data_IF_311775459961
#
_entry.id   IF_311775459961
#
_cell.length_a   1.000
_cell.length_b   1.000
_cell.length_c   1.000
_cell.angle_alpha   90.00
_cell.angle_beta   90.00
_cell.angle_gamma   90.00
#
_symmetry.space_group_name_H-M   'P 1'
#
loop_
_entity.id
_entity.type
_entity.pdbx_description
1 polymer ?
#
# COMPACT_ATOMS: atom_id res chain seq x y z
N UNK A 1 -19.26 57.17 -20.61
CA UNK A 1 -19.65 55.66 -21.06
C UNK A 1 -19.32 54.63 -20.32
N UNK A 2 -20.31 53.59 -19.68
CA UNK A 2 -20.03 52.90 -18.78
C UNK A 2 -20.99 51.63 -19.57
N UNK A 3 -20.01 50.77 -19.62
CA UNK A 3 -20.53 49.32 -20.08
C UNK A 3 -20.87 48.37 -19.16
N UNK A 4 -21.98 47.84 -18.82
CA UNK A 4 -22.63 47.39 -18.38
C UNK A 4 -22.40 45.44 -18.65
N UNK A 5 -21.90 44.71 -18.05
CA UNK A 5 -21.73 43.32 -18.77
C UNK A 5 -22.57 42.56 -18.13
N UNK A 6 -23.50 41.84 -18.89
CA UNK A 6 -24.19 40.85 -18.53
C UNK A 6 -24.13 39.47 -18.60
N UNK A 7 -24.04 38.88 -16.93
CA UNK A 7 -24.00 37.72 -16.54
C UNK A 7 -25.21 36.84 -17.36
N UNK A 8 -24.70 36.13 -18.14
CA UNK A 8 -25.53 35.00 -18.73
C UNK A 8 -25.51 33.86 -17.17
N UNK A 9 -26.82 33.31 -16.41
CA UNK A 9 -26.62 31.59 -15.99
C UNK A 9 -26.88 31.26 -16.55
N UNK A 10 -26.07 30.59 -17.13
CA UNK A 10 -26.82 28.87 -17.56
C UNK A 10 -27.13 27.81 -16.45
N UNK A 11 -28.41 28.22 -16.58
CA UNK A 11 -28.60 26.73 -15.83
C UNK A 11 -28.69 25.41 -16.04
N UNK A 12 -27.49 24.64 -15.97
CA UNK A 12 -27.62 22.91 -15.83
C UNK A 12 -28.60 22.24 -15.06
N UNK A 13 -29.67 22.01 -16.12
CA UNK A 13 -30.72 21.12 -15.71
C UNK A 13 -30.16 19.83 -15.76
N UNK A 14 -29.97 19.28 -14.71
CA UNK A 14 -29.60 17.58 -14.16
C UNK A 14 -30.85 17.01 -14.78
N UNK A 15 -30.85 15.91 -15.87
CA UNK A 15 -31.31 14.70 -16.34
C UNK A 15 -31.17 13.95 -15.54
N UNK A 16 -31.69 13.21 -14.32
CA UNK A 16 -31.72 12.31 -13.65
C UNK A 16 -32.00 10.87 -14.48
N UNK A 17 -30.85 10.37 -15.33
CA UNK A 17 -31.47 8.84 -15.91
C UNK A 17 -32.04 8.08 -14.99
N UNK A 18 -32.38 6.46 -15.08
CA UNK A 18 -32.53 5.63 -14.18
C UNK A 18 -31.18 5.60 -14.08
N UNK A 19 -30.61 5.01 -12.79
CA UNK A 19 -28.99 4.52 -12.16
C UNK A 19 -29.32 3.20 -13.17
N UNK A 20 -27.99 2.48 -13.55
CA UNK A 20 -27.99 1.27 -13.95
C UNK A 20 -28.22 0.31 -12.65
N UNK A 21 -29.11 -0.73 -12.94
CA UNK A 21 -29.25 -1.44 -12.02
C UNK A 21 -27.66 -2.23 -11.63
N UNK A 22 -27.42 -2.38 -10.28
CA UNK A 22 -26.44 -2.89 -9.45
C UNK A 22 -26.05 -4.06 -10.06
N UNK A 23 -25.64 -4.46 -10.72
CA UNK A 23 -24.96 -5.65 -11.47
C UNK A 23 -24.49 -6.47 -10.11
N UNK A 24 -25.66 -7.90 -9.82
CA UNK A 24 -25.45 -8.17 -8.80
C UNK A 24 -24.11 -9.56 -9.00
N UNK A 25 -23.19 -8.99 -8.58
CA UNK A 25 -21.80 -9.72 -7.70
C UNK A 25 -22.82 -10.69 -6.86
N UNK A 26 -22.64 -11.72 -7.20
CA UNK A 26 -22.75 -12.78 -6.52
C UNK A 26 -22.28 -13.54 -5.57
N UNK A 27 -21.43 -12.67 -5.22
CA UNK A 27 -20.14 -12.86 -4.12
C UNK A 27 -21.02 -13.35 -2.80
N UNK A 28 -21.36 -14.49 -2.40
CA UNK A 28 -22.09 -14.86 -1.18
C UNK A 28 -21.62 -13.75 -0.16
N UNK A 29 -22.98 -13.00 0.56
CA UNK A 29 -22.74 -12.03 1.53
C UNK A 29 -21.33 -12.12 2.62
N UNK A 30 -20.60 -11.50 2.73
CA UNK A 30 -19.59 -12.01 3.66
C UNK A 30 -20.44 -12.14 5.41
N UNK A 31 -20.42 -13.39 5.27
CA UNK A 31 -20.50 -14.06 6.45
C UNK A 31 -19.70 -13.96 7.22
N UNK A 32 -19.32 -12.89 8.38
CA UNK A 32 -18.69 -12.73 9.65
C UNK A 32 -18.16 -13.72 9.73
N UNK A 33 -16.92 -14.55 9.05
CA UNK A 33 -16.23 -15.37 9.26
C UNK A 33 -15.04 -14.47 9.78
N UNK A 34 -14.53 -14.80 10.73
CA UNK A 34 -13.25 -14.55 11.53
C UNK A 34 -12.61 -15.16 10.64
N UNK A 35 -11.95 -14.68 9.42
CA UNK A 35 -11.10 -14.74 8.73
C UNK A 35 -10.02 -14.94 9.24
N UNK A 36 -9.35 -15.78 10.18
CA UNK A 36 -8.16 -15.77 11.02
C UNK A 36 -7.07 -15.47 9.93
N UNK A 37 -6.32 -14.20 10.33
CA UNK A 37 -5.17 -13.80 9.74
C UNK A 37 -4.57 -14.72 9.13
N UNK A 38 -3.82 -14.58 8.34
CA UNK A 38 -2.99 -15.80 7.89
C UNK A 38 -2.22 -15.92 8.82
N UNK A 39 -2.42 -17.32 9.37
CA UNK A 39 -1.47 -17.97 10.60
C UNK A 39 -0.44 -18.12 10.49
N UNK A 40 0.49 -16.87 10.74
CA UNK A 40 2.03 -17.26 10.54
C UNK A 40 2.94 -16.26 10.01
N UNK A 41 3.14 -15.43 10.60
CA UNK A 41 4.37 -14.50 10.40
C UNK A 41 5.84 -15.58 10.21
N UNK A 42 6.72 -15.13 9.52
CA UNK A 42 7.56 -15.81 9.61
C UNK A 42 8.54 -15.07 10.89
N UNK A 43 10.07 -15.22 10.86
CA UNK A 43 10.87 -14.47 11.83
C UNK A 43 12.10 -13.87 10.94
N UNK A 44 12.35 -13.16 11.72
CA UNK A 44 13.92 -12.06 11.59
C UNK A 44 14.81 -12.59 12.50
N UNK A 45 15.79 -13.46 11.55
CA UNK A 45 17.22 -13.50 11.64
C UNK A 45 18.55 -13.02 11.41
N UNK A 46 19.32 -13.60 11.66
CA UNK A 46 20.86 -13.21 11.24
C UNK A 46 21.08 -11.45 11.54
N UNK A 47 20.69 -10.49 12.50
CA UNK A 47 20.32 -9.55 12.80
C UNK A 47 22.20 -8.65 12.44
N UNK A 48 22.76 -8.42 11.80
CA UNK A 48 23.92 -7.97 12.12
C UNK A 48 24.56 -6.76 11.25
N UNK A 49 25.53 -5.79 12.14
CA UNK A 49 25.81 -4.27 11.54
C UNK A 49 26.44 -4.63 9.85
N UNK A 50 25.91 -3.89 9.54
CA UNK A 50 26.22 -3.80 8.02
C UNK A 50 26.82 -2.57 7.44
N UNK A 51 27.29 -1.54 6.27
CA UNK A 51 27.74 -0.39 5.85
C UNK A 51 26.22 0.14 5.41
N UNK A 52 25.78 1.37 5.40
CA UNK A 52 24.58 2.19 4.95
C UNK A 52 24.64 2.62 3.67
N UNK A 53 25.28 2.17 2.61
CA UNK A 53 25.17 2.09 1.21
C UNK A 53 24.10 2.45 0.27
N UNK A 54 23.63 3.51 0.14
CA UNK A 54 22.67 4.08 -0.38
C UNK A 54 21.25 4.52 0.33
N UNK A 55 22.01 4.40 1.69
CA UNK A 55 20.95 4.58 2.81
C UNK A 55 20.66 5.82 3.04
N UNK A 56 19.77 6.63 3.53
CA UNK A 56 19.54 8.10 3.88
C UNK A 56 20.66 8.67 4.84
N UNK A 57 21.37 9.51 4.71
CA UNK A 57 22.68 9.94 5.65
C UNK A 57 22.50 9.86 7.23
N UNK A 58 23.05 9.85 7.98
CA UNK A 58 22.92 9.76 9.45
C UNK A 58 22.34 8.52 10.02
N UNK A 59 22.10 7.59 8.99
CA UNK A 59 21.61 6.16 9.18
C UNK A 59 22.41 5.13 9.85
N UNK A 60 22.45 4.34 10.77
CA UNK A 60 22.63 2.95 11.27
C UNK A 60 21.87 1.76 10.45
N UNK A 61 22.78 0.87 10.08
CA UNK A 61 22.34 -0.20 9.30
C UNK A 61 22.60 -1.45 9.44
N UNK A 62 21.32 -2.66 9.66
CA UNK A 62 21.67 -4.09 9.90
C UNK A 62 21.11 -4.52 8.98
N UNK A 63 22.36 -5.60 8.64
CA UNK A 63 21.38 -6.77 7.87
C UNK A 63 20.39 -7.24 8.53
N UNK A 64 19.15 -8.12 7.80
CA UNK A 64 18.56 -9.26 8.78
C UNK A 64 18.12 -10.39 7.68
N UNK A 65 18.04 -11.14 7.82
CA UNK A 65 17.02 -12.23 7.09
C UNK A 65 15.69 -13.17 7.64
N UNK A 66 14.74 -12.26 6.52
CA UNK A 66 13.78 -13.19 6.93
C UNK A 66 13.44 -14.57 6.37
N UNK A 67 12.77 -15.88 7.49
CA UNK A 67 12.80 -16.60 7.09
C UNK A 67 11.30 -17.28 7.78
N UNK A 68 10.77 -18.71 7.88
CA UNK A 68 10.26 -19.28 8.02
C UNK A 68 8.52 -18.56 7.78
N UNK A 69 8.48 -18.26 6.89
CA UNK A 69 6.90 -17.92 6.17
C UNK A 69 5.98 -19.11 5.59
N UNK A 70 5.10 -19.00 5.79
CA UNK A 70 4.00 -20.55 5.72
C UNK A 70 4.09 -20.55 3.62
N UNK A 71 4.24 -21.43 3.70
CA UNK A 71 4.16 -21.25 2.13
C UNK A 71 5.53 -21.42 1.61
N UNK A 72 6.27 -20.21 1.96
CA UNK A 72 7.47 -20.03 1.10
C UNK A 72 8.84 -20.24 1.67
N UNK A 73 8.76 -21.11 3.12
CA UNK A 73 9.74 -21.53 4.34
C UNK A 73 10.82 -21.55 4.33
N UNK A 74 11.43 -22.24 3.28
CA UNK A 74 12.67 -22.70 2.21
C UNK A 74 13.46 -21.25 1.45
N UNK A 75 12.86 -20.16 1.55
CA UNK A 75 12.85 -18.84 0.74
C UNK A 75 12.93 -17.85 1.51
N UNK A 76 14.22 -18.04 2.13
CA UNK A 76 14.73 -16.78 3.21
C UNK A 76 14.98 -15.83 1.94
N UNK A 77 14.97 -14.13 2.57
CA UNK A 77 14.85 -13.10 1.91
C UNK A 77 15.75 -12.25 2.89
N UNK A 78 17.59 -11.68 2.40
CA UNK A 78 17.59 -10.75 3.07
C UNK A 78 17.43 -8.97 2.93
N UNK A 79 17.24 -8.19 3.79
CA UNK A 79 17.11 -6.90 3.64
C UNK A 79 18.16 -6.50 4.74
N UNK A 80 18.28 -4.75 4.38
CA UNK A 80 19.49 -4.14 5.16
C UNK A 80 17.98 -3.06 5.79
N UNK A 81 18.38 -3.22 7.18
CA UNK A 81 17.22 -1.82 7.62
C UNK A 81 18.30 -1.15 7.73
N UNK A 82 17.59 0.56 7.65
CA UNK A 82 18.36 1.56 8.01
C UNK A 82 17.34 2.22 8.90
N UNK A 83 17.92 2.59 10.14
CA UNK A 83 17.23 3.34 10.89
C UNK A 83 18.34 4.59 10.88
N UNK A 84 17.23 6.07 11.18
CA UNK A 84 17.44 7.32 11.55
C UNK A 84 16.80 7.67 13.27
N UNK A 85 17.67 7.94 13.79
CA UNK A 85 17.05 8.19 15.10
C UNK A 85 16.07 9.64 15.20
N UNK A 86 14.87 9.99 15.84
CA UNK A 86 14.31 11.00 16.11
C UNK A 86 15.43 12.01 16.54
N UNK A 87 14.35 13.31 16.54
CA UNK A 87 15.64 14.29 17.10
C UNK A 87 14.32 14.66 18.07
N UNK A 88 15.38 15.04 19.48
CA UNK A 88 14.49 15.59 20.17
C UNK A 88 12.96 14.40 21.44
N UNK A 89 12.35 14.68 21.46
CA UNK A 89 11.05 13.64 22.41
C UNK A 89 10.83 12.62 21.57
N UNK A 90 10.74 11.57 20.80
CA UNK A 90 10.13 10.38 20.78
C UNK A 90 9.16 9.97 20.87
N UNK A 91 8.24 10.53 19.57
CA UNK A 91 6.43 10.45 19.24
C UNK A 91 6.00 9.25 18.82
N UNK A 92 7.17 8.58 17.99
CA UNK A 92 6.92 7.22 17.32
C UNK A 92 7.70 6.63 16.31
N UNK A 93 7.65 5.79 15.72
CA UNK A 93 8.34 5.03 14.44
C UNK A 93 7.41 4.76 13.24
N UNK A 94 8.09 5.33 12.13
CA UNK A 94 7.38 5.41 10.53
C UNK A 94 8.86 4.56 10.08
N UNK A 95 7.89 3.43 9.34
CA UNK A 95 8.32 2.63 8.75
C UNK A 95 7.84 2.50 6.84
N UNK A 96 9.21 2.31 6.19
CA UNK A 96 9.31 3.33 5.07
C UNK A 96 9.78 1.96 3.58
N UNK A 97 8.66 1.63 3.32
CA UNK A 97 8.80 0.74 1.71
C UNK A 97 8.86 1.60 0.52
N UNK A 98 9.97 1.02 -0.38
CA UNK A 98 10.21 1.70 -0.93
C UNK A 98 9.71 1.13 -2.19
N UNK A 99 9.20 1.41 -3.70
CA UNK A 99 8.51 0.99 -4.53
C UNK A 99 9.44 -0.30 -5.55
N UNK A 100 8.65 -0.36 -6.61
CA UNK A 100 9.26 -1.64 -7.54
C UNK A 100 9.35 -2.94 -6.42
N UNK A 101 10.28 -3.79 -6.29
CA UNK A 101 10.26 -4.78 -5.67
C UNK A 101 10.70 -4.52 -4.03
N UNK A 102 11.50 -3.65 -4.46
CA UNK A 102 11.84 -3.17 -2.77
C UNK A 102 13.31 -2.80 -2.66
N UNK A 103 13.76 -2.91 -3.87
CA UNK A 103 15.55 -2.92 -3.78
C UNK A 103 15.70 -1.56 -4.01
N UNK A 104 16.52 -0.68 -2.77
CA UNK A 104 17.12 0.41 -2.04
C UNK A 104 16.41 0.61 -1.09
N UNK A 105 16.61 1.83 -1.04
CA UNK A 105 15.71 2.79 0.05
C UNK A 105 14.90 3.78 -0.36
N UNK A 106 13.82 4.02 0.22
CA UNK A 106 12.98 5.52 -0.34
C UNK A 106 13.51 6.57 -0.11
N UNK A 107 13.22 7.52 -1.13
CA UNK A 107 13.99 8.66 -1.09
C UNK A 107 13.84 9.64 0.56
N UNK A 108 14.83 10.32 1.08
CA UNK A 108 14.97 10.71 2.26
C UNK A 108 14.31 12.24 2.51
N UNK A 109 13.54 12.08 2.05
CA UNK A 109 13.17 13.92 1.09
C UNK A 109 12.00 14.29 2.75
N UNK A 110 11.53 13.35 3.53
CA UNK A 110 10.56 12.68 4.73
C UNK A 110 11.52 13.17 6.15
N UNK A 111 12.06 14.49 6.18
CA UNK A 111 12.64 14.58 7.40
C UNK A 111 11.55 14.60 8.89
N UNK A 112 10.72 13.40 8.91
CA UNK A 112 9.96 13.28 9.89
C UNK A 112 10.79 13.38 11.19
N UNK A 113 12.53 13.05 11.01
CA UNK A 113 13.35 13.15 12.73
C UNK A 113 13.03 14.29 13.55
N UNK A 114 12.75 15.61 12.67
CA UNK A 114 12.62 16.80 13.29
C UNK A 114 11.26 17.17 14.03
N UNK A 115 10.07 16.18 13.45
CA UNK A 115 8.69 15.83 14.14
C UNK A 115 8.85 14.93 15.42
N UNK A 116 10.16 14.37 15.46
CA UNK A 116 10.12 13.72 16.67
C UNK A 116 9.69 12.01 16.62
N UNK A 117 9.94 11.54 14.99
CA UNK A 117 9.82 10.32 14.62
C UNK A 117 11.05 9.62 14.68
N UNK A 118 11.37 8.18 14.62
CA UNK A 118 11.96 7.35 14.61
C UNK A 118 11.63 6.82 13.10
N UNK A 119 12.79 7.13 12.08
CA UNK A 119 12.90 6.36 10.39
C UNK A 119 13.58 5.30 10.56
N UNK A 120 12.81 4.28 10.03
CA UNK A 120 13.15 2.80 9.55
C UNK A 120 12.93 2.72 7.84
N UNK A 121 13.55 2.66 7.35
CA UNK A 121 13.89 2.05 5.89
C UNK A 121 14.12 0.57 5.67
N UNK A 122 13.49 0.33 4.83
CA UNK A 122 13.72 -1.40 4.16
C UNK A 122 13.86 -1.51 3.01
N UNK A 123 15.08 -1.92 3.03
CA UNK A 123 15.77 -2.19 1.59
C UNK A 123 15.88 -3.81 0.86
N UNK A 124 15.32 -4.17 0.47
CA UNK A 124 15.13 -5.96 0.15
C UNK A 124 16.58 -5.55 -1.45
N UNK A 125 17.25 -7.01 -0.73
CA UNK A 125 18.56 -7.22 -1.47
C UNK A 125 18.06 -7.62 -2.82
N UNK A 126 17.00 -8.58 -2.77
CA UNK A 126 16.50 -9.08 -4.37
C UNK A 126 14.68 -8.43 -4.10
N UNK A 127 14.00 -8.40 -5.37
CA UNK A 127 12.28 -8.22 -5.18
C UNK A 127 11.73 -8.92 -4.00
N UNK A 128 11.38 -8.91 -3.16
CA UNK A 128 10.12 -9.08 -2.20
C UNK A 128 9.38 -10.07 -2.69
N UNK A 129 8.55 -9.56 -3.47
CA UNK A 129 7.34 -10.36 -4.19
C UNK A 129 7.70 -11.63 -4.78
N UNK A 130 8.99 -12.24 -5.39
CA UNK A 130 9.46 -13.51 -6.15
C UNK A 130 9.59 -14.43 -5.09
N UNK A 131 8.85 -15.41 -5.49
CA UNK A 131 9.10 -16.73 -4.99
C UNK A 131 8.99 -18.15 -6.01
N UNK A 132 9.70 -19.07 -5.86
CA UNK A 132 9.97 -20.14 -6.23
C UNK A 132 8.48 -20.90 -6.32
N UNK A 133 7.60 -21.07 -5.66
CA UNK A 133 6.56 -21.57 -5.30
C UNK A 133 5.64 -21.04 -5.07
N UNK A 134 5.18 -20.05 -4.66
CA UNK A 134 4.01 -19.64 -4.44
C UNK A 134 3.69 -17.70 -5.04
N UNK A 135 2.53 -17.93 -4.93
CA UNK A 135 2.15 -16.33 -5.49
C UNK A 135 2.50 -15.12 -4.69
N UNK A 136 2.30 -13.62 -4.97
CA UNK A 136 2.73 -12.25 -4.23
C UNK A 136 2.18 -12.16 -2.89
N UNK A 137 0.85 -12.82 -2.30
CA UNK A 137 -0.12 -12.57 -1.51
C UNK A 137 1.42 -13.63 0.16
N UNK A 138 1.77 -14.94 -0.89
CA UNK A 138 2.21 -15.44 0.71
C UNK A 138 3.73 -14.75 0.23
N UNK A 139 4.51 -14.14 -0.67
CA UNK A 139 5.98 -13.37 -0.49
C UNK A 139 5.14 -12.49 0.55
N UNK A 140 4.71 -11.79 0.55
CA UNK A 140 4.04 -10.32 1.51
C UNK A 140 4.10 -10.93 3.07
N UNK A 141 4.13 -12.05 3.23
CA UNK A 141 4.38 -12.13 5.10
C UNK A 141 5.87 -11.95 4.81
N UNK A 142 6.27 -11.50 4.10
CA UNK A 142 8.38 -11.29 4.52
C UNK A 142 8.04 -9.34 4.40
N UNK A 143 7.58 -8.57 4.34
CA UNK A 143 7.08 -7.06 4.76
C UNK A 143 6.26 -7.27 6.18
N UNK A 144 5.16 -7.96 6.17
CA UNK A 144 4.62 -8.22 7.24
C UNK A 144 5.84 -8.83 8.69
N UNK A 145 6.58 -9.96 8.22
CA UNK A 145 6.98 -10.03 9.57
C UNK A 145 8.00 -8.82 9.97
N UNK A 146 8.73 -8.34 8.76
CA UNK A 146 9.57 -6.98 9.39
C UNK A 146 8.47 -5.95 9.89
N UNK A 147 7.80 -5.77 9.89
CA UNK A 147 7.17 -5.04 10.46
C UNK A 147 6.68 -5.36 11.94
N UNK A 148 6.31 -6.60 11.78
CA UNK A 148 6.25 -6.98 13.46
C UNK A 148 7.28 -6.84 13.73
N UNK A 149 8.36 -7.54 13.67
CA UNK A 149 10.22 -7.46 13.90
C UNK A 149 10.23 -5.46 14.21
N UNK A 150 10.01 -4.98 13.50
CA UNK A 150 10.30 -3.44 13.82
C UNK A 150 9.20 -3.15 14.99
N UNK A 151 7.99 -3.20 15.24
CA UNK A 151 7.08 -2.78 16.18
C UNK A 151 7.83 -3.76 17.64
N UNK A 152 8.13 -4.98 17.68
CA UNK A 152 8.97 -5.64 18.76
C UNK A 152 10.35 -5.50 19.27
N UNK A 153 11.22 -4.99 18.37
CA UNK A 153 12.56 -4.74 18.30
C UNK A 153 12.82 -3.90 19.86
N UNK A 154 13.33 -3.92 20.95
CA UNK A 154 13.84 -2.82 21.85
C UNK A 154 14.29 -1.98 21.43
N UNK A 155 14.97 -2.13 20.58
CA UNK A 155 15.98 -0.34 19.70
C UNK A 155 15.10 -0.10 18.77
N UNK A 156 14.24 -0.53 17.97
CA UNK A 156 13.30 0.24 17.44
C UNK A 156 11.87 1.16 18.29
N UNK A 157 10.84 0.17 18.00
CA UNK A 157 9.64 0.65 18.94
C UNK A 157 9.42 -0.43 20.21
N UNK A 158 10.13 -1.02 20.26
CA UNK A 158 9.78 -1.82 21.67
C UNK A 158 8.26 -2.21 22.09
N UNK A 159 7.58 -2.43 21.46
CA UNK A 159 5.94 -2.81 21.62
C UNK A 159 5.00 -1.76 22.51
N UNK A 160 5.68 -0.53 22.75
CA UNK A 160 5.36 0.46 22.88
C UNK A 160 4.01 1.03 21.98
N UNK A 161 2.99 0.92 23.33
CA UNK A 161 1.19 1.62 23.04
C UNK A 161 1.34 2.88 23.13
N UNK A 162 2.18 3.33 23.73
CA UNK A 162 2.66 4.94 24.05
C UNK A 162 3.02 5.72 23.05
N UNK A 163 3.83 5.74 22.31
CA UNK A 163 4.13 5.99 20.76
C UNK A 163 3.60 5.32 19.87
N UNK A 164 3.16 6.48 18.52
CA UNK A 164 2.76 5.90 17.39
C UNK A 164 3.11 5.28 16.31
N UNK A 165 3.05 3.71 15.87
CA UNK A 165 3.88 2.51 15.13
C UNK A 165 2.75 3.41 13.74
N UNK A 166 3.86 3.53 12.53
CA UNK A 166 3.28 3.83 11.02
C UNK A 166 3.91 3.94 10.31
N UNK A 167 3.02 3.42 9.01
CA UNK A 167 4.24 2.81 8.05
C UNK A 167 3.95 4.16 6.85
N UNK A 168 4.67 4.20 5.42
CA UNK A 168 4.49 5.05 4.50
C UNK A 168 5.39 4.14 3.66
N UNK A 169 4.33 3.85 2.25
CA UNK A 169 5.01 2.96 0.98
C UNK A 169 4.69 3.99 -0.17
N UNK A 170 5.53 3.36 -1.24
CA UNK A 170 5.48 3.68 -2.81
C UNK A 170 5.14 3.32 -3.51
N UNK A 171 3.95 3.23 -4.60
CA UNK A 171 3.58 2.18 -5.08
C UNK A 171 4.27 0.62 -4.81
N UNK A 172 4.87 -0.35 -5.20
CA UNK A 172 5.08 -1.32 -4.55
C UNK A 172 5.40 -1.63 -3.48
N UNK A 173 5.82 -0.77 -2.73
CA UNK A 173 5.97 -0.07 -1.20
C UNK A 173 4.77 -0.33 -0.53
N UNK A 174 3.83 0.50 -1.32
CA UNK A 174 2.48 0.34 -0.80
C UNK A 174 1.83 -0.91 -0.74
N UNK A 175 2.25 -1.70 -1.67
CA UNK A 175 1.84 -2.85 -2.15
C UNK A 175 1.91 -3.63 -1.05
N UNK A 176 3.13 -3.62 -0.75
CA UNK A 176 3.95 -4.57 1.22
C UNK A 176 2.81 -3.97 2.33
N UNK A 177 2.43 -2.68 2.64
CA UNK A 177 1.74 -2.41 3.76
C UNK A 177 0.59 -3.07 3.46
N UNK A 178 -0.11 -2.66 1.97
CA UNK A 178 -1.92 -3.09 2.01
C UNK A 178 -1.53 -4.47 2.19
N UNK A 179 -0.72 -5.61 1.75
CA UNK A 179 -0.97 -7.04 1.80
C UNK A 179 -0.65 -7.00 2.99
N UNK A 180 0.46 -6.36 3.98
CA UNK A 180 0.37 -6.35 5.74
C UNK A 180 -0.62 -6.11 6.21
N UNK A 181 -1.46 -5.41 5.88
CA UNK A 181 -3.11 -4.62 6.53
C UNK A 181 -4.07 -5.96 6.40
N UNK A 182 -4.25 -6.15 4.71
CA UNK A 182 -5.09 -6.12 4.39
C UNK A 182 -5.16 -8.56 5.23
N UNK A 183 -4.01 -9.13 4.75
CA UNK A 183 -3.90 -10.79 5.09
C UNK A 183 -2.99 -11.13 5.73
N UNK A 184 -2.08 -10.06 7.16
CA UNK A 184 -1.52 -10.62 7.90
C UNK A 184 -1.56 -9.80 9.11
N UNK A 185 -2.63 -9.42 9.17
CA UNK A 185 -3.26 -8.92 10.73
C UNK A 185 -2.49 -7.58 10.61
N UNK A 186 -1.48 -6.54 10.48
CA UNK A 186 -0.82 -5.42 10.91
C UNK A 186 -1.54 -4.46 11.30
N UNK A 187 -3.03 -4.34 10.49
CA UNK A 187 -3.88 -3.14 10.91
C UNK A 187 -3.89 -3.43 12.30
N UNK A 188 -3.79 -4.42 13.73
CA UNK A 188 -3.92 -4.32 14.61
C UNK A 188 -2.26 -3.77 15.69
N UNK A 189 -1.19 -3.52 15.08
CA UNK A 189 -0.47 -3.01 15.35
C UNK A 189 0.44 -1.22 14.50
N UNK A 190 -0.33 -1.30 13.49
CA UNK A 190 0.16 0.06 12.91
C UNK A 190 -1.04 1.03 13.80
N UNK A 191 -0.72 2.36 13.74
CA UNK A 191 -1.69 3.45 14.24
C UNK A 191 -2.04 4.39 12.91
N UNK A 192 -1.35 4.30 11.91
CA UNK A 192 -1.39 5.16 10.47
C UNK A 192 -0.41 4.59 9.03
N UNK A 193 -1.04 5.05 8.31
CA UNK A 193 -0.25 4.04 7.07
C UNK A 193 -0.57 4.90 5.60
N UNK A 194 0.21 5.80 4.71
CA UNK A 194 0.38 6.48 3.82
C UNK A 194 0.28 5.45 3.07
N UNK A 195 -0.70 5.24 2.01
CA UNK A 195 -0.19 4.81 0.36
C UNK A 195 -0.07 5.73 -0.40
N UNK A 196 1.59 5.71 -0.90
CA UNK A 196 1.54 6.33 -1.81
C UNK A 196 1.46 5.66 -2.74
N UNK A 197 0.79 6.39 -4.10
CA UNK A 197 0.69 5.65 -5.83
C UNK A 197 0.42 4.35 -5.66
N UNK A 198 -0.86 3.77 -5.30
CA UNK A 198 -1.02 2.13 -4.72
C UNK A 198 -2.00 2.40 -3.79
N UNK A 199 -1.90 1.32 -2.97
CA UNK A 199 -1.30 -0.18 -3.64
C UNK A 199 -1.64 -0.78 -5.19
N UNK A 200 -0.54 -1.06 -5.60
CA UNK A 200 -0.70 -1.73 -7.39
C UNK A 200 -1.57 -2.91 -7.81
N UNK A 201 -1.82 -3.89 -6.37
CA UNK A 201 -1.99 -5.49 -6.48
C UNK A 201 -3.34 -5.83 -5.88
N UNK A 202 -4.30 -4.71 -6.19
CA UNK A 202 -5.69 -4.74 -5.19
C UNK A 202 -6.65 -5.30 -6.12
N UNK A 203 -6.41 -5.65 -7.56
CA UNK A 203 -6.98 -6.65 -8.59
C UNK A 203 -6.18 -7.52 -9.38
N UNK A 204 -5.62 -8.10 -9.14
CA UNK A 204 -4.53 -8.83 -10.13
C UNK A 204 -5.07 -9.04 -11.26
N UNK A 205 -6.01 -9.80 -10.99
CA UNK A 205 -6.93 -10.30 -11.97
C UNK A 205 -7.51 -9.55 -13.31
N UNK A 206 -8.08 -8.18 -12.70
CA UNK A 206 -8.79 -7.32 -13.57
C UNK A 206 -7.33 -6.55 -14.35
N UNK A 207 -6.21 -6.45 -13.50
CA UNK A 207 -5.13 -5.68 -14.08
C UNK A 207 -4.33 -6.44 -14.70
N UNK A 208 -4.40 -7.45 -14.41
CA UNK A 208 -3.67 -8.44 -15.78
C UNK A 208 -4.32 -8.86 -16.95
N UNK A 209 -5.87 -8.73 -16.93
CA UNK A 209 -7.00 -9.37 -17.93
C UNK A 209 -6.93 -7.71 -18.61
N UNK A 210 -6.59 -6.71 -18.06
CA UNK A 210 -6.68 -5.09 -19.20
C UNK A 210 -8.44 -4.25 -18.74
N UNK A 211 -8.81 -5.14 -17.60
CA UNK A 211 -10.38 -4.32 -17.30
C UNK A 211 -9.89 -3.05 -16.06
N UNK A 212 -10.96 -2.41 -16.29
CA UNK A 212 -10.97 -1.36 -15.27
C UNK A 212 -11.54 -1.94 -14.33
N UNK A 213 -10.91 -1.56 -12.98
CA UNK A 213 -12.26 -2.34 -11.78
C UNK A 213 -13.07 -1.48 -11.56
N UNK A 214 -14.54 -2.11 -11.63
CA UNK A 214 -15.68 -2.16 -11.06
C UNK A 214 -15.71 -0.77 -10.22
N UNK A 215 -15.14 0.36 -10.09
CA UNK A 215 -15.21 1.31 -8.63
C UNK A 215 -16.09 2.44 -9.37
N UNK A 216 -16.92 3.07 -8.74
CA UNK A 216 -17.03 4.93 -8.88
C UNK A 216 -14.99 5.26 -8.45
N UNK A 217 -14.60 6.45 -9.26
CA UNK A 217 -13.45 6.61 -9.55
C UNK A 217 -13.73 7.43 -8.50
N UNK A 218 -12.94 7.40 -7.00
CA UNK A 218 -12.93 8.92 -6.42
C UNK A 218 -11.82 9.90 -7.20
N UNK A 219 -11.59 10.03 -7.97
CA UNK A 219 -10.47 10.96 -8.69
C UNK A 219 -11.08 10.95 -10.15
N UNK A 220 -12.01 10.47 -10.36
CA UNK A 220 -12.51 10.50 -12.03
C UNK A 220 -11.55 10.39 -12.71
N UNK A 221 -10.65 9.51 -12.64
CA UNK A 221 -9.52 8.54 -13.25
C UNK A 221 -10.22 7.74 -13.84
N UNK A 222 -10.30 7.14 -15.30
CA UNK A 222 -10.89 5.67 -16.00
C UNK A 222 -9.63 5.54 -16.40
N UNK A 223 -8.78 4.36 -16.17
CA UNK A 223 -8.07 3.57 -17.16
C UNK A 223 -7.71 2.02 -16.67
N UNK A 224 -7.75 1.71 -17.91
CA UNK A 224 -7.57 0.26 -18.66
C UNK A 224 -6.12 -0.49 -18.23
N UNK A 225 -5.25 0.78 -17.64
CA UNK A 225 -3.60 0.62 -18.04
C UNK A 225 -3.33 -0.44 -17.22
N UNK A 226 -2.91 -1.81 -18.07
CA UNK A 226 -2.71 -2.87 -17.51
C UNK A 226 -1.50 -3.31 -16.35
N UNK A 227 -1.41 -4.00 -15.50
CA UNK A 227 -0.50 -4.35 -15.05
C UNK A 227 1.09 -4.41 -15.64
N UNK A 228 2.13 -4.26 -14.96
CA UNK A 228 3.50 -4.74 -15.75
C UNK A 228 3.74 -6.10 -15.90
N UNK A 229 3.95 -6.51 -16.90
CA UNK A 229 4.78 -7.73 -17.10
C UNK A 229 5.71 -8.44 -16.48
N UNK A 230 5.84 -7.62 -15.61
CA UNK A 230 6.65 -8.14 -13.81
C UNK A 230 6.52 -8.86 -13.04
N UNK A 231 4.96 -8.72 -13.33
CA UNK A 231 3.89 -9.47 -12.24
C UNK A 231 3.62 -10.90 -13.14
N UNK A 232 4.44 -11.28 -14.00
CA UNK A 232 4.26 -12.81 -13.99
C UNK A 232 5.14 -13.59 -13.00
N UNK A 233 6.57 -13.18 -13.04
CA UNK A 233 7.71 -13.59 -12.29
C UNK A 233 7.22 -13.50 -10.79
N UNK A 234 6.41 -12.42 -10.20
CA UNK A 234 5.68 -12.72 -8.89
C UNK A 234 4.74 -13.13 -8.34
N UNK A 235 3.78 -13.80 -9.50
CA UNK A 235 3.05 -14.57 -9.14
C UNK A 235 2.65 -15.99 -9.57
N UNK A 236 4.35 -16.03 -9.81
CA UNK A 236 5.31 -17.40 -10.48
C UNK A 236 4.12 -18.54 -11.77
N UNK A 237 4.06 -17.13 -12.47
CA UNK A 237 3.39 -17.66 -13.75
C UNK A 237 4.01 -18.41 -15.04
N UNK A 238 4.33 -19.19 -15.19
CA UNK A 238 4.66 -20.19 -16.12
C UNK A 238 4.05 -19.97 -17.44
N UNK A 239 5.00 -20.28 -18.10
CA UNK A 239 4.79 -19.97 -19.83
C UNK A 239 3.96 -21.14 -19.99
N UNK A 240 2.60 -20.90 -21.27
CA UNK A 240 2.28 -19.32 -21.79
C UNK A 240 1.59 -18.39 -21.01
N UNK A 241 0.74 -18.85 -19.74
CA UNK A 241 -0.15 -18.05 -19.28
C UNK A 241 0.39 -16.45 -18.67
N UNK A 242 0.28 -15.54 -19.18
CA UNK A 242 0.60 -14.04 -19.21
C UNK A 242 -0.16 -13.04 -18.79
N UNK A 243 0.14 -12.34 -17.73
CA UNK A 243 -0.51 -11.20 -17.32
C UNK A 243 -0.26 -10.35 -18.73
N UNK A 244 -1.56 -9.51 -18.92
CA UNK A 244 -1.70 -9.14 -20.19
C UNK A 244 -1.56 -9.88 -21.40
N UNK A 245 -1.69 -10.82 -21.70
CA UNK A 245 -2.65 -11.89 -22.71
C UNK A 245 -4.15 -11.48 -22.59
N UNK A 246 -4.09 -12.15 -24.36
CA UNK A 246 -5.50 -11.70 -24.67
C UNK A 246 -6.30 -12.96 -24.21
N UNK A 247 -5.92 -13.76 -24.27
CA UNK A 247 -6.96 -15.01 -23.34
C UNK A 247 -5.92 -15.79 -22.23
N UNK A 248 -6.56 -15.10 -21.14
CA UNK A 248 -6.38 -16.17 -19.75
C UNK A 248 -7.57 -17.47 -18.92
N UNK A 249 -7.11 -18.55 -18.91
CA UNK A 249 -7.64 -19.20 -18.74
C UNK A 249 -8.89 -18.75 -17.06
N UNK A 250 -10.15 -19.04 -17.15
CA UNK A 250 -10.72 -19.08 -15.58
C UNK A 250 -9.95 -19.46 -14.58
N UNK A 251 -9.18 -20.42 -14.80
CA UNK A 251 -8.69 -20.97 -13.14
C UNK A 251 -7.19 -19.82 -12.79
N UNK A 252 -6.87 -19.35 -13.61
CA UNK A 252 -5.55 -18.14 -13.59
C UNK A 252 -6.34 -17.09 -13.15
N UNK A 253 -7.25 -16.78 -13.72
CA UNK A 253 -8.12 -15.38 -12.96
C UNK A 253 -8.62 -15.26 -11.97
N UNK A 254 -9.11 -16.84 -11.57
CA UNK A 254 -9.16 -17.10 -10.04
C UNK A 254 -8.36 -17.02 -9.17
N UNK A 255 -6.94 -17.79 -9.45
CA UNK A 255 -5.39 -17.52 -8.69
C UNK A 255 -5.52 -16.00 -8.59
N UNK A 256 -5.10 -15.41 -9.56
CA UNK A 256 -4.96 -13.86 -9.66
C UNK A 256 -5.80 -13.24 -8.84
N UNK A 257 -6.91 -13.63 -8.62
CA UNK A 257 -8.05 -12.85 -7.64
C UNK A 257 -7.91 -13.18 -6.32
N UNK A 258 -7.35 -14.73 -5.82
CA UNK A 258 -7.16 -15.00 -4.97
C UNK A 258 -6.26 -14.35 -4.17
N UNK A 259 -5.06 -14.17 -4.91
CA UNK A 259 -3.67 -13.11 -4.61
C UNK A 259 -4.06 -12.03 -4.61
N UNK A 260 -4.90 -11.45 -4.89
CA UNK A 260 -5.13 -9.90 -4.94
C UNK A 260 -5.44 -9.37 -3.04
N UNK A 261 -4.95 -7.99 -3.15
CA UNK A 261 -4.62 -7.43 -1.68
C UNK A 261 -6.18 -7.53 -1.60
N UNK A 262 -7.35 -6.66 -2.56
CA UNK A 262 -8.28 -6.64 -2.17
C UNK A 262 -9.94 -8.00 -2.23
N UNK A 263 -9.15 -8.74 -2.04
CA UNK A 263 -9.87 -10.24 -2.04
C UNK A 263 -9.36 -11.29 -1.01
N UNK A 264 -10.47 -11.46 0.06
CA UNK A 264 -10.50 -12.34 1.11
C UNK A 264 -9.45 -12.13 2.17
N UNK A 265 -9.45 -10.62 2.25
CA UNK A 265 -8.61 -10.47 3.74
C UNK A 265 -9.80 -9.66 4.53
N UNK A 266 -8.98 -8.96 5.32
CA UNK A 266 -9.67 -7.82 6.50
C UNK A 266 -9.63 -6.37 6.25
N UNK A 267 -10.52 -5.74 6.07
CA UNK A 267 -10.51 -4.42 5.63
C UNK A 267 -11.05 -3.52 6.48
N UNK A 268 -11.65 -3.80 7.77
CA UNK A 268 -12.18 -3.12 8.85
C UNK A 268 -11.25 -2.63 9.81
N UNK A 269 -10.40 -1.53 9.85
CA UNK A 269 -9.39 -1.36 10.48
C UNK A 269 -9.75 -0.15 11.75
N UNK A 270 -10.30 -0.39 12.68
CA UNK A 270 -11.00 0.57 13.54
C UNK A 270 -10.08 1.34 14.21
N UNK A 271 -8.37 0.99 14.47
CA UNK A 271 -7.26 1.75 15.16
C UNK A 271 -6.34 1.70 14.25
N UNK A 272 -6.37 1.85 13.18
CA UNK A 272 -6.10 2.25 12.11
C UNK A 272 -6.38 3.55 10.93
N UNK A 273 -5.38 4.54 10.77
CA UNK A 273 -5.98 5.42 9.85
C UNK A 273 -5.33 5.23 8.31
N UNK A 274 -5.62 4.76 7.75
CA UNK A 274 -4.96 4.45 5.76
C UNK A 274 -5.45 5.94 4.95
N UNK A 275 -4.38 6.55 4.62
CA UNK A 275 -4.40 7.56 3.77
C UNK A 275 -4.29 7.26 2.32
N UNK A 276 -4.65 7.43 1.01
CA UNK A 276 -4.20 7.13 0.12
C UNK A 276 -3.98 8.79 -0.70
N UNK A 277 -2.98 8.52 -1.31
CA UNK A 277 -2.27 9.92 -2.61
C UNK A 277 -1.80 9.39 -3.64
N UNK A 278 -2.64 9.66 -4.60
CA UNK A 278 -2.94 8.97 -5.65
C UNK A 278 -2.33 10.91 -6.25
N UNK A 279 -1.49 10.70 -8.47
CA UNK A 279 -1.50 11.23 -9.40
C UNK A 279 -2.43 10.66 -10.00
N UNK A 280 -2.88 11.92 -10.95
CA UNK A 280 -4.19 11.93 -11.66
C UNK A 280 -3.94 11.67 -13.13
N UNK A 281 -2.84 12.57 -13.54
CA UNK A 281 -2.27 12.85 -14.79
C UNK A 281 -1.68 12.04 -15.95
N UNK A 282 -1.50 10.77 -15.24
CA UNK A 282 -1.71 9.74 -15.96
C UNK A 282 -2.22 8.58 -15.02
N UNK A 283 -3.39 8.25 -15.65
CA UNK A 283 -4.17 6.65 -14.90
C UNK A 283 -3.14 5.71 -14.75
N UNK A 284 -2.24 5.99 -14.00
CA UNK A 284 -1.49 4.04 -13.97
C UNK A 284 -2.28 3.41 -13.43
N UNK A 285 -1.62 1.91 -13.38
CA UNK A 285 -2.66 1.34 -12.62
C UNK A 285 -2.52 0.99 -11.48
N UNK A 286 -1.18 1.67 -10.84
CA UNK A 286 -1.50 2.09 -9.35
C UNK A 286 -2.18 2.85 -8.97
N UNK A 287 -2.99 3.80 -9.60
CA UNK A 287 -3.73 4.50 -8.96
C UNK A 287 -4.51 4.28 -9.09
N UNK A 288 -5.49 3.64 -10.29
CA UNK A 288 -6.68 3.01 -10.32
C UNK A 288 -6.94 2.24 -9.61
N UNK A 289 -5.70 1.50 -9.10
CA UNK A 289 -6.14 0.01 -7.97
C UNK A 289 -5.78 0.32 -6.79
N UNK A 290 -5.16 1.72 -6.32
CA UNK A 290 -5.14 2.38 -5.18
C UNK A 290 -6.37 2.46 -4.48
N UNK A 291 -7.01 3.30 -6.03
CA UNK A 291 -8.47 3.90 -5.46
C UNK A 291 -9.70 2.63 -5.07
N UNK A 292 -9.00 1.04 -6.22
CA UNK A 292 -10.02 0.16 -5.85
C UNK A 292 -9.99 -0.28 -4.26
N UNK A 293 -8.45 -0.17 -4.01
CA UNK A 293 -7.98 -0.68 -2.32
C UNK A 293 -8.72 0.18 -1.32
N UNK A 294 -8.97 2.07 -1.57
CA UNK A 294 -9.41 2.83 -0.91
C UNK A 294 -11.00 2.35 -0.66
N UNK A 295 -11.88 1.95 -1.75
CA UNK A 295 -12.97 1.89 -2.04
C UNK A 295 -13.46 0.58 -0.91
N UNK A 296 -12.59 -0.47 -0.58
CA UNK A 296 -12.59 -1.59 -0.35
C UNK A 296 -12.88 -1.22 1.18
N UNK A 297 -11.79 -0.63 1.42
CA UNK A 297 -11.59 -0.23 3.11
C UNK A 297 -12.73 0.80 3.52
N UNK A 298 -12.90 1.73 2.56
CA UNK A 298 -14.13 2.99 2.81
C UNK A 298 -15.21 2.35 3.42
N UNK A 299 -15.64 0.92 2.62
CA UNK A 299 -17.11 0.61 2.69
C UNK A 299 -16.55 -0.47 3.53
N UNK A 300 -16.25 -1.20 3.79
CA UNK A 300 -15.96 -2.33 5.41
C UNK A 300 -16.28 -0.81 6.45
N UNK A 301 -15.65 0.18 6.22
CA UNK A 301 -15.77 0.94 7.57
C UNK A 301 -16.72 1.97 7.25
N UNK A 302 -17.67 1.86 6.80
CA UNK A 302 -19.13 2.12 6.61
C UNK A 302 -18.60 3.77 6.50
N UNK A 303 -17.74 4.38 5.16
CA UNK A 303 -17.54 5.49 4.80
C UNK A 303 -16.70 6.19 5.97
N UNK A 304 -16.34 6.23 7.32
CA UNK A 304 -15.53 6.78 7.80
C UNK A 304 -14.29 8.02 7.59
N UNK A 305 -14.23 9.24 7.29
CA UNK A 305 -13.08 9.56 6.45
C UNK A 305 -11.86 9.42 7.53
N UNK A 306 -11.79 9.40 8.76
CA UNK A 306 -11.22 9.76 9.82
C UNK A 306 -10.27 8.30 10.02
N UNK A 307 -11.13 7.49 9.19
CA UNK A 307 -10.22 5.97 9.01
C UNK A 307 -9.43 5.98 7.68
N UNK A 308 -10.62 5.99 6.48
CA UNK A 308 -9.96 6.04 4.86
C UNK A 308 -10.01 7.73 4.21
N UNK A 309 -8.86 7.61 3.80
CA UNK A 309 -9.62 8.75 3.11
C UNK A 309 -8.39 8.91 1.40
N UNK A 310 -9.29 9.64 0.37
CA UNK A 310 -8.23 9.50 -0.71
C UNK A 310 -7.76 10.75 -1.31
N UNK A 311 -6.56 10.88 -1.15
CA UNK A 311 -6.19 12.63 -1.81
C UNK A 311 -5.57 12.42 -2.99
N UNK A 312 -6.15 13.22 -4.19
CA UNK A 312 -6.49 13.09 -5.91
C UNK A 312 -5.21 14.59 -5.85
N UNK A 313 -4.35 14.29 -6.67
CA UNK A 313 -3.35 15.26 -7.14
C UNK A 313 -3.30 14.98 -9.12
N UNK A 314 -3.30 16.84 -9.52
CA UNK A 314 -3.40 17.16 -10.34
C UNK A 314 -2.23 17.24 -11.47
N UNK A 315 -2.50 17.94 -12.77
CA UNK A 315 -1.44 18.28 -13.24
C UNK A 315 -0.70 19.88 -12.68
N UNK A 316 -1.54 20.30 -12.14
CA UNK A 316 -1.33 21.76 -11.83
C UNK A 316 -0.74 21.70 -10.27
N UNK A 317 -0.84 20.68 -9.60
CA UNK A 317 -0.06 20.30 -8.18
C UNK A 317 1.22 19.77 -8.86
N UNK A 318 1.76 19.65 -9.77
CA UNK A 318 2.91 18.71 -9.99
C UNK A 318 3.10 17.57 -10.50
N UNK A 319 1.89 16.97 -10.21
CA UNK A 319 1.76 15.70 -10.17
C UNK A 319 1.81 15.34 -11.69
N UNK A 320 2.82 14.04 -11.93
CA UNK A 320 3.52 13.46 -13.06
C UNK A 320 4.21 11.80 -13.10
N UNK A 321 2.83 11.16 -13.89
CA UNK A 321 3.11 9.67 -13.27
C UNK A 321 2.45 8.93 -12.10
N UNK A 322 3.70 8.45 -11.60
CA UNK A 322 3.58 7.94 -10.31
C UNK A 322 4.11 9.36 -9.19
N UNK A 323 4.78 10.42 -9.92
CA UNK A 323 5.47 11.44 -8.91
C UNK A 323 3.66 12.45 -8.40
N UNK A 324 3.98 12.65 -7.37
CA UNK A 324 2.89 13.21 -6.04
C UNK A 324 2.57 14.76 -6.46
N UNK A 325 3.98 15.01 -6.56
CA UNK A 325 4.61 16.89 -6.69
C UNK A 325 4.37 17.16 -5.32
N UNK A 326 3.18 18.40 -5.33
CA UNK A 326 2.68 18.25 -4.03
C UNK A 326 2.29 17.40 -2.90
N UNK A 327 1.51 16.38 -3.54
CA UNK A 327 1.27 15.07 -2.87
C UNK A 327 2.16 14.88 -1.39
N UNK A 328 3.44 14.66 -1.83
CA UNK A 328 4.30 14.18 -1.41
C UNK A 328 4.59 14.70 0.21
N UNK A 329 4.31 15.95 0.06
CA UNK A 329 4.57 17.35 1.08
C UNK A 329 3.09 16.87 2.13
N UNK A 330 1.92 16.96 1.17
CA UNK A 330 1.26 16.59 1.99
C UNK A 330 1.32 15.43 2.85
N UNK A 331 1.44 14.32 2.28
CA UNK A 331 1.34 12.92 2.77
C UNK A 331 2.45 12.86 4.33
N UNK A 332 3.70 13.40 3.61
CA UNK A 332 4.45 13.99 4.87
C UNK A 332 3.58 14.87 6.43
N UNK A 333 2.80 15.48 5.84
CA UNK A 333 2.11 16.69 6.90
C UNK A 333 0.39 15.52 7.71
N UNK A 334 0.35 15.00 7.10
CA UNK A 334 -0.87 14.26 7.12
C UNK A 334 0.02 12.58 8.20
N UNK A 335 0.77 12.34 8.05
CA UNK A 335 1.80 11.18 8.56
C UNK A 335 1.90 11.97 9.75
N UNK A 336 2.71 12.58 9.75
CA UNK A 336 3.50 13.85 10.95
C UNK A 336 1.83 13.90 12.24
N UNK A 337 0.91 14.75 11.34
CA UNK A 337 -0.32 14.72 12.44
C UNK A 337 -1.15 13.66 12.76
N UNK A 338 -1.62 12.44 12.21
CA UNK A 338 -1.77 11.51 11.88
C UNK A 338 -1.22 10.18 13.11
N UNK A 339 -0.07 9.97 13.01
CA UNK A 339 0.95 9.31 13.56
C UNK A 339 0.66 9.20 15.15
N UNK A 340 -0.60 8.64 15.78
CA UNK A 340 -0.56 8.92 17.34
C UNK A 340 -0.76 7.84 18.09
N UNK A 341 -0.67 7.27 18.74
CA UNK A 341 -0.77 6.06 19.30
C UNK A 341 -2.60 5.58 19.56
N UNK A 342 -3.15 4.85 18.61
CA UNK A 342 -4.55 4.45 18.51
C UNK A 342 -4.72 3.17 19.26
N UNK A 343 -3.79 2.49 19.81
CA UNK A 343 -3.75 1.00 20.12
C UNK A 343 -3.92 1.00 21.56
N UNK A 344 -4.40 1.98 22.44
CA UNK A 344 -4.20 2.03 23.57
C UNK A 344 -5.24 1.25 24.32
#
# INVERSE_FOLDING_TARGET
MRSIYLLALVACSNSSGPAPDPVADDDPAAVGVDVAALSGLGTVTNVHAVACNGAPMGSTCRQVTVTGCPGIASEPLDAVVAVRPAMGTLRGTVVHFKGGGGEGFQGSDQNYEAAGFRNVYISWLTDWEQTQSAGIKTAACRPATILQWVFTEPTLHNSSRTLGFCGEGFSGGSGQLGYALAHYGMGSVLDYVNELSGPPFTRIDIGCNGDAPPTSMVCGVADTTRLPSSLNAWENIQSPLKCGSTSVPPSELARWKSDSIGVGGVYNYPKTQVQFFGCTFQATAVTVMGNAYFNTISQAEGGNPNLAQYHCYFQSDGCQGEQLGTGLSDAKQALIAGCVPRHQ
#
